data_IF_629278811354
#
_entry.id   IF_629278811354
#
_cell.length_a   1.000
_cell.length_b   1.000
_cell.length_c   1.000
_cell.angle_alpha   90.00
_cell.angle_beta   90.00
_cell.angle_gamma   90.00
#
_symmetry.space_group_name_H-M   'P 1'
#
loop_
_entity.id
_entity.type
_entity.pdbx_description
1 polymer ?
#
# COMPACT_ATOMS: atom_id res chain seq x y z
N UNK A 1 9.23 25.50 -6.22
CA UNK A 1 9.32 25.40 -7.83
C UNK A 1 8.03 25.74 -8.40
N UNK A 2 7.67 26.78 -9.70
CA UNK A 2 6.53 26.91 -10.52
C UNK A 2 6.15 25.03 -11.08
N UNK A 3 4.81 25.41 -10.83
CA UNK A 3 4.31 24.11 -11.06
C UNK A 3 4.41 23.62 -12.45
N UNK A 4 4.92 22.34 -13.00
CA UNK A 4 5.35 21.97 -14.27
C UNK A 4 4.57 22.45 -15.21
N UNK A 5 5.03 23.02 -16.62
CA UNK A 5 4.22 22.98 -17.80
C UNK A 5 2.80 21.85 -17.61
N UNK A 6 2.10 21.68 -17.89
CA UNK A 6 0.99 20.85 -17.35
C UNK A 6 1.13 19.41 -18.84
N UNK A 7 1.52 20.39 -19.90
CA UNK A 7 1.86 19.42 -21.21
C UNK A 7 3.11 18.51 -21.21
N UNK A 8 3.91 18.66 -20.20
CA UNK A 8 5.29 18.00 -19.85
C UNK A 8 5.54 17.29 -19.03
N UNK A 9 4.50 16.77 -17.89
CA UNK A 9 4.15 15.78 -16.82
C UNK A 9 3.83 14.70 -17.46
N UNK A 10 4.80 13.53 -17.93
CA UNK A 10 4.46 12.46 -17.70
C UNK A 10 5.07 11.60 -16.75
N UNK A 11 4.38 10.46 -16.14
CA UNK A 11 5.19 9.79 -14.86
C UNK A 11 4.53 8.44 -15.16
N UNK A 12 5.20 7.20 -14.37
CA UNK A 12 4.88 5.69 -14.40
C UNK A 12 5.17 5.28 -13.29
N UNK A 13 3.93 4.17 -13.18
CA UNK A 13 4.45 3.17 -12.11
C UNK A 13 4.53 1.78 -13.00
N UNK A 14 6.08 0.83 -12.38
CA UNK A 14 6.30 -0.43 -13.18
C UNK A 14 6.45 -1.06 -12.23
N UNK A 15 5.72 -2.20 -11.94
CA UNK A 15 5.51 -2.92 -10.72
C UNK A 15 5.75 -4.22 -11.86
N UNK A 16 6.68 -5.18 -11.21
CA UNK A 16 6.90 -6.78 -11.58
C UNK A 16 6.16 -7.56 -11.11
N UNK A 17 5.28 -8.36 -11.56
CA UNK A 17 4.09 -9.21 -11.12
C UNK A 17 4.52 -10.64 -10.92
N UNK A 18 5.74 -10.23 -9.98
CA UNK A 18 6.16 -11.58 -8.80
C UNK A 18 6.02 -11.47 -7.61
N UNK A 19 4.96 -11.06 -7.48
CA UNK A 19 3.82 -11.47 -6.13
C UNK A 19 3.00 -10.17 -5.94
N UNK A 20 2.13 -10.42 -4.72
CA UNK A 20 1.60 -9.62 -4.54
C UNK A 20 1.90 -7.87 -4.47
N UNK A 21 0.64 -7.64 -4.32
CA UNK A 21 0.96 -5.52 -4.51
C UNK A 21 1.32 -5.65 -3.26
N UNK A 22 2.15 -4.26 -3.24
CA UNK A 22 3.09 -4.04 -1.92
C UNK A 22 2.75 -2.82 -1.73
N UNK A 23 2.95 -2.39 -0.40
CA UNK A 23 2.33 -0.75 0.27
C UNK A 23 3.41 -0.29 -0.71
N UNK A 24 4.50 -0.14 -0.49
CA UNK A 24 5.56 0.44 -1.22
C UNK A 24 5.36 0.85 -2.63
N UNK A 25 4.88 0.02 -3.11
CA UNK A 25 4.16 0.09 -4.81
C UNK A 25 2.83 1.34 -4.64
N UNK A 26 2.15 0.62 -3.98
CA UNK A 26 0.79 2.01 -3.51
C UNK A 26 1.25 3.09 -2.89
N UNK A 27 2.30 3.10 -2.53
CA UNK A 27 2.90 4.84 -2.22
C UNK A 27 3.68 5.45 -2.90
N UNK A 28 4.73 4.36 -3.97
CA UNK A 28 5.09 5.08 -5.42
C UNK A 28 3.82 5.41 -6.19
N UNK A 29 2.76 4.77 -6.56
CA UNK A 29 1.91 5.02 -7.42
C UNK A 29 0.99 6.35 -6.75
N UNK A 30 0.79 6.51 -5.81
CA UNK A 30 0.20 7.20 -5.10
C UNK A 30 1.07 9.02 -5.21
N UNK A 31 2.24 8.80 -5.07
CA UNK A 31 3.20 9.90 -5.29
C UNK A 31 3.27 10.28 -6.70
N UNK A 32 3.25 9.45 -7.57
CA UNK A 32 3.02 9.47 -9.34
C UNK A 32 1.98 10.27 -9.68
N UNK A 33 0.76 9.36 -8.87
CA UNK A 33 -0.78 10.48 -9.29
C UNK A 33 -0.57 11.51 -8.66
N UNK A 34 -0.10 11.85 -7.51
CA UNK A 34 -0.55 13.33 -6.78
C UNK A 34 0.35 13.87 -7.61
N UNK A 35 1.75 13.86 -8.56
CA UNK A 35 2.70 14.71 -9.17
C UNK A 35 1.52 15.01 -10.47
N UNK A 36 1.29 14.31 -11.48
CA UNK A 36 0.73 14.17 -12.65
C UNK A 36 -0.60 14.80 -12.35
N UNK A 37 -1.52 14.57 -11.32
CA UNK A 37 -2.72 15.33 -11.35
C UNK A 37 -2.59 16.71 -11.00
N UNK A 38 -0.94 17.20 -9.86
CA UNK A 38 -1.01 18.25 -9.48
C UNK A 38 -0.52 19.35 -10.70
N UNK A 39 0.20 18.68 -11.85
CA UNK A 39 0.74 19.11 -13.20
C UNK A 39 -0.51 18.96 -14.07
N UNK A 40 -1.06 18.30 -14.10
CA UNK A 40 -2.50 17.91 -15.33
C UNK A 40 -2.02 17.66 -16.29
N UNK A 41 -0.79 16.26 -15.75
CA UNK A 41 0.11 15.21 -17.22
C UNK A 41 -0.59 13.81 -16.88
N UNK A 42 0.07 13.47 -17.46
CA UNK A 42 -0.23 11.48 -17.18
C UNK A 42 0.28 10.77 -16.50
N UNK A 43 -0.45 9.59 -16.37
CA UNK A 43 0.04 8.33 -15.06
C UNK A 43 -0.02 7.55 -15.99
N UNK A 44 1.44 6.48 -16.46
CA UNK A 44 1.43 5.24 -17.07
C UNK A 44 1.39 4.43 -16.09
N UNK A 45 0.81 2.97 -16.30
CA UNK A 45 0.86 1.71 -15.69
C UNK A 45 2.14 0.79 -16.76
N UNK A 46 3.30 0.56 -16.69
CA UNK A 46 3.62 -0.26 -17.26
C UNK A 46 3.83 -1.70 -16.55
N UNK A 47 3.85 -2.87 -16.80
CA UNK A 47 4.13 -3.59 -16.50
C UNK A 47 5.72 -4.59 -16.61
N UNK A 48 6.54 -4.68 -15.55
CA UNK A 48 8.07 -5.18 -16.22
C UNK A 48 8.11 -6.44 -16.11
N UNK A 49 7.65 -7.23 -16.82
CA UNK A 49 7.58 -8.83 -16.36
C UNK A 49 8.48 -9.30 -17.66
N UNK A 50 10.25 -8.57 -17.64
CA UNK A 50 10.55 -9.74 -17.89
C UNK A 50 11.82 -11.10 -17.02
N UNK A 51 11.12 -10.87 -15.63
CA UNK A 51 11.27 -11.90 -14.89
C UNK A 51 10.91 -13.29 -15.17
N UNK A 52 10.96 -14.33 -16.28
CA UNK A 52 9.62 -14.81 -16.50
C UNK A 52 9.58 -16.11 -15.41
N UNK A 53 10.74 -16.53 -14.91
CA UNK A 53 10.65 -17.32 -13.80
C UNK A 53 9.94 -17.11 -12.71
N UNK A 54 9.79 -15.89 -12.12
CA UNK A 54 9.10 -15.34 -11.17
C UNK A 54 7.61 -14.62 -11.56
N UNK A 55 7.43 -14.21 -12.99
CA UNK A 55 5.97 -13.53 -13.45
C UNK A 55 4.98 -14.80 -12.92
N UNK A 56 4.03 -14.61 -12.69
CA UNK A 56 2.64 -14.72 -12.67
C UNK A 56 1.37 -13.72 -13.29
N UNK A 57 0.44 -14.57 -14.48
CA UNK A 57 -0.48 -13.75 -14.51
C UNK A 57 -1.67 -13.35 -13.35
N UNK A 58 -1.51 -13.98 -12.41
CA UNK A 58 -2.17 -13.95 -11.23
C UNK A 58 -1.52 -12.44 -10.44
N UNK A 59 -0.52 -12.47 -10.54
CA UNK A 59 0.13 -10.98 -9.63
C UNK A 59 -0.11 -10.07 -10.92
N UNK A 60 -0.45 -9.79 -11.91
CA UNK A 60 -1.07 -8.97 -12.58
C UNK A 60 -2.47 -8.27 -12.35
N UNK A 61 -3.57 -9.24 -12.03
CA UNK A 61 -4.55 -9.02 -11.73
C UNK A 61 -5.19 -8.52 -10.61
N UNK A 62 -3.66 -9.25 -9.51
CA UNK A 62 -3.65 -8.44 -8.45
C UNK A 62 -3.11 -6.96 -8.16
N UNK A 63 -2.20 -6.52 -8.92
CA UNK A 63 -1.82 -5.31 -9.61
C UNK A 63 -2.63 -4.54 -9.49
N UNK A 64 -3.86 -4.50 -10.33
CA UNK A 64 -4.93 -4.03 -11.16
C UNK A 64 -6.01 -3.34 -10.36
N UNK A 65 -6.35 -4.69 -9.34
CA UNK A 65 -7.50 -4.90 -8.39
C UNK A 65 -6.99 -3.73 -7.08
N UNK A 66 -5.90 -3.73 -6.89
CA UNK A 66 -5.24 -2.98 -5.28
C UNK A 66 -4.80 -1.60 -6.18
N UNK A 67 -4.56 -1.54 -7.35
CA UNK A 67 -4.60 0.41 -7.87
C UNK A 67 -6.29 1.01 -8.01
N UNK A 68 -6.82 0.26 -8.56
CA UNK A 68 -8.54 0.49 -8.67
C UNK A 68 -9.23 0.48 -7.04
N UNK A 69 -8.70 -0.51 -6.32
CA UNK A 69 -9.08 -0.37 -4.89
C UNK A 69 -8.91 0.86 -4.38
N UNK A 70 -7.41 1.42 -4.20
CA UNK A 70 -6.70 2.44 -4.25
C UNK A 70 -7.65 3.61 -4.49
N UNK A 71 -8.23 3.77 -6.06
CA UNK A 71 -8.80 4.54 -6.83
C UNK A 71 -6.97 5.20 -7.47
N UNK A 72 -6.44 4.35 -7.48
CA UNK A 72 -4.99 5.35 -8.50
C UNK A 72 -5.33 4.78 -9.93
N UNK A 73 -5.87 5.33 -10.47
CA UNK A 73 -6.28 4.92 -12.04
C UNK A 73 -5.05 5.70 -12.80
N UNK A 74 -4.96 4.83 -13.71
CA UNK A 74 -4.02 5.23 -14.76
C UNK A 74 -4.77 5.49 -16.29
N UNK A 75 -4.02 6.32 -16.83
CA UNK A 75 -4.79 7.03 -18.09
C UNK A 75 -3.90 6.27 -19.24
N UNK A 76 -2.80 5.53 -19.66
CA UNK A 76 -2.72 4.61 -20.46
C UNK A 76 -1.73 3.51 -19.44
N UNK A 77 -2.19 2.26 -20.40
CA UNK A 77 -1.74 0.81 -19.35
C UNK A 77 -1.93 -0.45 -20.59
N UNK A 78 -1.81 -1.34 -19.97
CA UNK A 78 -1.94 -2.76 -20.64
C UNK A 78 -3.21 -3.19 -21.33
N UNK A 79 -4.01 -2.57 -19.97
CA UNK A 79 -5.73 -2.50 -20.11
C UNK A 79 -6.09 -1.25 -20.70
N UNK A 80 -6.11 -0.47 -21.02
CA UNK A 80 -6.70 1.13 -21.69
C UNK A 80 -5.29 1.19 -22.49
N UNK A 81 -4.93 0.60 -23.58
CA UNK A 81 -3.80 1.17 -24.21
C UNK A 81 -3.18 2.35 -23.97
N UNK A 82 -3.19 3.45 -25.28
CA UNK A 82 -2.38 4.63 -25.39
C UNK A 82 -1.16 4.30 -26.67
N UNK A 83 -1.14 5.76 -26.88
CA UNK A 83 0.22 5.52 -28.38
C UNK A 83 1.42 5.22 -28.03
N UNK A 84 2.02 5.01 -26.69
CA UNK A 84 3.53 5.08 -26.53
C UNK A 84 3.71 3.19 -25.91
N UNK A 85 2.28 2.24 -26.51
CA UNK A 85 2.47 0.84 -26.05
C UNK A 85 3.27 0.44 -27.22
N UNK A 86 3.18 -0.90 -26.56
CA UNK A 86 2.95 -1.91 -25.56
C UNK A 86 2.76 -1.78 -24.39
N UNK A 87 2.39 -1.33 -23.23
CA UNK A 87 2.99 -1.66 -21.78
C UNK A 87 3.25 -2.28 -21.03
N UNK A 88 3.40 -3.96 -21.52
CA UNK A 88 4.17 -4.88 -21.07
C UNK A 88 5.66 -5.11 -21.40
N UNK A 89 6.37 -5.43 -20.61
CA UNK A 89 7.77 -5.42 -21.18
C UNK A 89 8.46 -7.16 -22.28
N UNK A 90 7.20 -7.82 -21.62
CA UNK A 90 7.48 -8.85 -22.75
C UNK A 90 7.24 -8.68 -23.78
N UNK A 91 5.55 -8.22 -24.82
CA UNK A 91 5.54 -7.42 -25.85
C UNK A 91 6.78 -6.60 -26.52
N UNK A 92 8.07 -6.41 -25.82
CA UNK A 92 8.38 -5.51 -26.54
C UNK A 92 10.37 -5.94 -26.56
N UNK A 93 10.03 -7.26 -26.59
CA UNK A 93 11.67 -7.80 -26.78
C UNK A 93 12.36 -7.13 -28.05
N UNK A 94 11.26 -7.41 -29.11
CA UNK A 94 12.12 -6.71 -30.54
C UNK A 94 12.92 -5.63 -29.79
N UNK A 95 11.70 -4.30 -29.50
CA UNK A 95 12.90 -3.22 -29.37
C UNK A 95 14.54 -3.22 -28.46
N UNK A 96 14.03 -4.41 -27.53
CA UNK A 96 15.26 -4.57 -27.00
C UNK A 96 16.29 -5.15 -27.62
N UNK A 97 15.94 -5.82 -28.15
CA UNK A 97 17.04 -6.61 -29.53
C UNK A 97 17.64 -5.52 -30.29
N UNK A 98 16.62 -4.88 -30.78
CA UNK A 98 17.20 -3.77 -31.52
C UNK A 98 18.44 -2.39 -31.35
N UNK A 99 17.77 -2.08 -29.70
CA UNK A 99 19.22 -1.57 -29.25
C UNK A 99 19.99 -1.89 -28.88
N UNK A 100 19.83 -3.45 -28.47
CA UNK A 100 21.31 -3.70 -28.16
C UNK A 100 21.75 -4.40 -29.14
N UNK A 101 21.60 -4.73 -30.76
CA UNK A 101 22.55 -4.82 -32.19
C UNK A 101 22.83 -3.15 -32.20
N UNK A 102 22.02 -2.05 -31.88
CA UNK A 102 22.62 -1.12 -32.04
C UNK A 102 23.83 -0.79 -31.12
N UNK A 103 24.02 -0.86 -29.82
CA UNK A 103 24.72 -0.56 -29.04
C UNK A 103 26.36 -1.60 -29.05
N UNK A 104 25.73 -2.39 -29.85
CA UNK A 104 26.95 -3.79 -29.89
C UNK A 104 27.74 -3.33 -31.66
N UNK A 105 26.92 -2.65 -32.68
CA UNK A 105 27.43 -1.99 -33.82
C UNK A 105 28.18 -0.76 -34.04
N UNK A 106 27.53 0.00 -32.50
CA UNK A 106 28.05 1.19 -32.25
C UNK A 106 29.76 1.09 -31.35
N UNK A 107 29.91 -0.02 -31.04
CA UNK A 107 30.79 -0.48 -30.03
C UNK A 107 30.81 -0.19 -28.69
N UNK A 108 29.70 0.03 -28.33
CA UNK A 108 29.52 1.19 -26.93
C UNK A 108 28.91 -0.51 -26.17
N UNK A 109 28.18 -2.00 -26.36
CA UNK A 109 28.25 -2.70 -25.75
C UNK A 109 29.06 -3.76 -26.46
N UNK A 110 28.88 -5.02 -25.81
CA UNK A 110 29.94 -6.47 -26.40
C UNK A 110 29.79 -7.40 -26.05
N UNK A 111 29.77 -8.32 -26.54
CA UNK A 111 29.13 -9.68 -25.92
C UNK A 111 30.18 -10.71 -24.88
N UNK A 112 30.13 -11.03 -24.03
CA UNK A 112 30.47 -11.63 -22.73
C UNK A 112 30.30 -13.01 -23.16
N UNK A 113 31.44 -13.82 -23.05
CA UNK A 113 31.20 -15.37 -22.70
C UNK A 113 31.83 -16.03 -22.20
N UNK A 114 31.60 -14.99 -20.67
CA UNK A 114 31.78 -15.76 -19.33
C UNK A 114 31.28 -16.18 -18.76
N UNK A 115 31.03 -18.20 -18.22
CA UNK A 115 30.50 -18.57 -17.45
C UNK A 115 29.87 -17.35 -15.75
N UNK A 116 29.35 -18.39 -15.33
CA UNK A 116 29.11 -18.43 -13.90
C UNK A 116 29.86 -18.12 -12.90
N UNK A 117 30.89 -19.44 -13.10
CA UNK A 117 31.54 -19.95 -12.07
C UNK A 117 33.09 -18.53 -12.52
N UNK A 118 33.51 -18.43 -13.50
CA UNK A 118 34.73 -17.40 -13.89
C UNK A 118 33.76 -15.77 -13.23
N UNK A 119 33.31 -15.54 -13.28
CA UNK A 119 32.46 -14.27 -12.90
C UNK A 119 32.91 -14.25 -11.06
N UNK A 120 31.89 -15.78 -10.85
CA UNK A 120 31.88 -15.95 -9.24
C UNK A 120 33.56 -15.67 -8.81
N UNK A 121 34.45 -16.73 -9.17
CA UNK A 121 35.92 -15.92 -9.24
C UNK A 121 36.37 -14.87 -8.93
N UNK A 122 36.45 -14.12 -10.11
CA UNK A 122 36.34 -12.74 -10.28
C UNK A 122 35.98 -12.06 -9.07
N UNK A 123 34.66 -12.38 -8.51
CA UNK A 123 34.09 -11.60 -6.93
C UNK A 123 34.92 -12.12 -6.00
N UNK A 124 35.26 -13.90 -5.81
CA UNK A 124 35.71 -13.77 -4.56
C UNK A 124 37.36 -13.59 -4.14
N UNK A 125 37.67 -13.30 -5.67
CA UNK A 125 39.12 -12.48 -5.23
C UNK A 125 38.86 -10.98 -5.06
N UNK A 126 38.10 -10.21 -5.71
CA UNK A 126 37.75 -8.97 -4.94
C UNK A 126 37.49 -8.95 -3.92
N UNK A 127 36.93 -9.69 -3.31
CA UNK A 127 36.18 -9.66 -1.88
C UNK A 127 37.72 -9.89 -0.72
N UNK A 128 38.97 -11.00 -1.19
CA UNK A 128 39.31 -11.42 -0.91
C UNK A 128 40.40 -9.91 -0.82
N UNK A 129 40.69 -9.34 -1.94
CA UNK A 129 41.23 -8.21 -2.01
C UNK A 129 40.64 -6.76 -1.39
N UNK A 130 39.39 -6.80 -0.40
CA UNK A 130 38.92 -6.24 0.18
C UNK A 130 38.75 -4.71 -0.90
N UNK A 131 38.56 -5.00 -2.33
CA UNK A 131 38.03 -4.25 -2.84
C UNK A 131 37.05 -4.26 -3.64
N UNK A 132 36.00 -3.31 -4.09
CA UNK A 132 34.77 -2.91 -4.40
C UNK A 132 35.02 -4.05 -6.40
N UNK A 133 33.70 -5.07 -6.35
CA UNK A 133 34.15 -5.92 -7.25
C UNK A 133 33.68 -5.10 -8.44
N UNK A 134 34.25 -5.09 -9.86
CA UNK A 134 34.33 -4.63 -10.98
C UNK A 134 34.47 -5.51 -12.09
N UNK A 135 33.86 -5.85 -13.19
CA UNK A 135 34.49 -6.85 -13.80
C UNK A 135 35.26 -6.25 -14.80
N UNK A 136 36.62 -7.78 -15.21
CA UNK A 136 37.59 -7.19 -15.46
C UNK A 136 38.06 -7.01 -16.95
N UNK A 137 37.02 -7.03 -18.12
CA UNK A 137 36.66 -6.79 -19.00
C UNK A 137 37.47 -7.49 -19.94
N UNK A 138 37.70 -8.91 -19.31
CA UNK A 138 38.36 -10.43 -19.89
C UNK A 138 37.89 -10.42 -21.89
N UNK A 139 36.57 -10.20 -21.65
CA UNK A 139 36.37 -10.17 -23.12
C UNK A 139 36.31 -9.26 -23.95
N UNK A 140 36.92 -8.30 -23.78
CA UNK A 140 37.41 -7.28 -24.85
C UNK A 140 38.73 -7.47 -24.88
N UNK A 141 39.74 -8.30 -24.61
CA UNK A 141 40.68 -8.40 -24.73
C UNK A 141 40.76 -9.43 -26.14
N UNK A 142 42.13 -9.58 -26.41
CA UNK A 142 42.32 -10.64 -27.22
C UNK A 142 41.97 -12.05 -26.99
N UNK A 143 42.13 -12.48 -25.92
CA UNK A 143 42.00 -13.96 -25.31
C UNK A 143 40.79 -14.12 -24.90
N UNK A 144 39.39 -13.14 -25.24
CA UNK A 144 37.70 -13.81 -25.26
C UNK A 144 37.64 -15.18 -25.99
N UNK A 145 36.98 -15.60 -25.12
CA UNK A 145 36.94 -17.25 -25.80
C UNK A 145 35.48 -16.87 -26.77
N UNK A 146 35.57 -16.48 -27.78
CA UNK A 146 34.34 -16.23 -28.57
C UNK A 146 34.17 -17.70 -29.41
N UNK A 147 34.85 -19.08 -28.98
CA UNK A 147 34.64 -19.99 -29.59
C UNK A 147 32.96 -20.07 -28.96
N UNK A 148 33.04 -19.26 -27.64
CA UNK A 148 31.68 -20.38 -26.92
C UNK A 148 30.39 -19.73 -27.60
N UNK A 149 29.51 -20.49 -27.52
CA UNK A 149 27.82 -20.51 -28.50
C UNK A 149 27.26 -19.40 -27.61
N UNK A 150 27.35 -19.23 -26.14
CA UNK A 150 26.45 -18.83 -25.45
C UNK A 150 27.56 -17.46 -24.98
N UNK A 151 26.48 -16.42 -25.01
CA UNK A 151 27.26 -15.24 -24.39
C UNK A 151 25.92 -13.97 -23.89
N UNK A 152 26.43 -13.22 -22.99
CA UNK A 152 25.47 -11.76 -22.98
C UNK A 152 26.10 -11.03 -22.98
N UNK A 153 24.93 -9.80 -23.46
CA UNK A 153 25.41 -8.60 -24.01
C UNK A 153 25.89 -7.75 -22.80
N UNK A 154 27.39 -6.94 -22.50
CA UNK A 154 27.68 -5.81 -21.63
C UNK A 154 27.59 -4.78 -22.16
N UNK A 155 27.03 -3.82 -21.78
CA UNK A 155 27.23 -2.35 -21.78
C UNK A 155 28.58 -1.78 -21.35
N UNK A 156 29.39 -0.94 -22.20
CA UNK A 156 30.90 -0.97 -21.86
C UNK A 156 30.67 0.74 -21.76
N UNK A 157 30.85 0.43 -19.69
CA UNK A 157 30.60 2.02 -18.75
C UNK A 157 31.78 2.32 -19.61
N UNK A 158 31.27 4.29 -19.89
CA UNK A 158 32.12 5.39 -20.09
C UNK A 158 32.74 5.48 -19.21
N UNK A 159 34.00 6.45 -19.02
CA UNK A 159 34.61 6.89 -17.97
C UNK A 159 33.98 8.21 -18.02
N UNK A 160 34.01 8.66 -16.50
CA UNK A 160 33.26 10.12 -16.43
C UNK A 160 32.37 10.68 -15.44
N UNK A 161 31.73 11.62 -15.28
CA UNK A 161 30.95 11.50 -14.20
C UNK A 161 29.64 11.77 -14.78
N UNK A 162 28.32 11.35 -13.88
CA UNK A 162 27.14 11.08 -14.31
C UNK A 162 26.07 11.85 -13.32
N UNK A 163 25.60 13.23 -13.95
CA UNK A 163 24.48 13.87 -12.90
C UNK A 163 23.37 13.89 -13.28
N UNK A 164 22.30 14.10 -11.97
CA UNK A 164 21.22 14.17 -12.37
C UNK A 164 20.47 14.97 -11.30
N UNK A 165 19.74 15.37 -11.54
CA UNK A 165 18.62 16.11 -10.33
C UNK A 165 17.50 15.61 -9.72
N UNK A 166 17.37 15.34 -8.71
CA UNK A 166 16.36 14.49 -8.05
C UNK A 166 15.66 15.49 -6.72
N UNK A 167 14.23 15.40 -7.28
CA UNK A 167 13.19 16.30 -6.54
C UNK A 167 13.66 16.25 -5.35
N UNK A 168 13.69 14.95 -4.44
CA UNK A 168 13.83 14.96 -3.03
C UNK A 168 15.25 15.13 -2.90
N UNK A 169 16.35 14.88 -3.23
CA UNK A 169 17.96 14.82 -2.55
C UNK A 169 18.40 16.05 -3.72
N UNK A 170 17.91 16.68 -4.28
CA UNK A 170 18.94 17.76 -4.61
C UNK A 170 19.84 17.44 -5.83
N UNK A 171 20.71 17.88 -6.37
CA UNK A 171 21.76 17.59 -7.53
C UNK A 171 22.65 16.12 -7.08
N UNK A 172 22.77 15.38 -8.08
CA UNK A 172 23.50 14.15 -7.38
C UNK A 172 24.41 14.44 -8.23
N UNK A 173 25.75 13.55 -8.55
CA UNK A 173 26.65 13.20 -9.11
C UNK A 173 27.19 11.30 -8.67
N UNK A 174 27.66 10.73 -9.38
CA UNK A 174 28.50 9.75 -9.29
C UNK A 174 29.19 9.33 -10.38
N UNK A 175 30.26 9.06 -10.12
CA UNK A 175 31.77 8.77 -10.93
C UNK A 175 31.44 7.33 -11.30
N UNK A 176 31.41 6.96 -13.02
CA UNK A 176 31.09 5.95 -13.62
C UNK A 176 32.40 5.08 -13.33
N UNK A 177 33.39 5.55 -13.60
CA UNK A 177 34.47 4.52 -13.19
C UNK A 177 34.69 3.79 -11.99
N UNK A 178 33.60 4.27 -11.30
CA UNK A 178 33.35 3.02 -9.81
C UNK A 178 32.29 2.25 -10.22
N UNK A 179 31.97 2.26 -11.75
CA UNK A 179 30.15 1.25 -11.88
C UNK A 179 31.02 0.17 -13.09
N UNK A 180 31.19 -1.01 -13.09
CA UNK A 180 32.01 -1.83 -13.54
C UNK A 180 30.77 -2.03 -14.85
N UNK A 181 31.26 -2.68 -15.84
CA UNK A 181 30.73 -3.04 -17.35
C UNK A 181 29.41 -4.08 -16.94
N UNK A 182 28.47 -3.94 -17.38
CA UNK A 182 26.83 -4.21 -16.49
C UNK A 182 26.09 -5.00 -18.09
N UNK A 183 25.48 -6.46 -17.33
CA UNK A 183 25.10 -7.25 -18.67
C UNK A 183 23.73 -6.09 -18.87
N UNK A 184 23.57 -5.93 -19.62
CA UNK A 184 22.04 -5.32 -20.56
C UNK A 184 21.05 -6.18 -21.24
N UNK A 185 21.57 -7.43 -22.21
CA UNK A 185 21.27 -8.72 -22.80
C UNK A 185 21.66 -10.00 -21.81
N UNK A 186 20.73 -10.78 -21.06
CA UNK A 186 20.97 -12.09 -20.52
C UNK A 186 21.14 -12.87 -21.44
N UNK A 187 21.83 -14.25 -21.45
CA UNK A 187 22.20 -15.27 -22.45
C UNK A 187 20.79 -16.13 -22.78
N UNK A 188 19.81 -16.19 -22.30
CA UNK A 188 18.16 -16.25 -22.73
C UNK A 188 17.57 -15.62 -23.43
N UNK A 189 18.35 -14.23 -23.96
CA UNK A 189 18.06 -13.05 -24.48
C UNK A 189 16.95 -11.95 -23.95
N UNK A 190 16.75 -12.53 -22.69
CA UNK A 190 15.87 -11.31 -22.37
C UNK A 190 16.53 -10.17 -21.66
N UNK A 191 16.20 -8.83 -21.68
CA UNK A 191 16.67 -7.63 -21.21
C UNK A 191 17.21 -7.67 -19.66
N UNK A 192 17.84 -6.87 -19.29
CA UNK A 192 18.41 -6.75 -17.55
C UNK A 192 17.79 -5.64 -17.28
N UNK A 193 16.80 -5.25 -16.12
CA UNK A 193 15.84 -4.23 -15.73
C UNK A 193 16.73 -2.60 -15.97
N UNK A 194 17.82 -2.67 -15.76
CA UNK A 194 18.57 -1.70 -15.94
C UNK A 194 19.25 -1.56 -17.55
N UNK A 195 18.33 -2.10 -18.23
CA UNK A 195 18.42 -1.75 -19.97
C UNK A 195 16.93 -1.93 -20.42
N UNK A 196 15.68 -2.59 -19.49
CA UNK A 196 14.91 -2.41 -20.54
C UNK A 196 13.66 -0.87 -20.19
N UNK A 197 14.31 -0.60 -18.67
CA UNK A 197 13.39 0.38 -17.89
C UNK A 197 13.93 1.60 -18.48
N UNK A 198 15.05 1.84 -18.93
CA UNK A 198 15.12 3.30 -19.10
C UNK A 198 14.94 3.41 -20.74
N UNK A 199 15.41 2.29 -21.87
CA UNK A 199 14.63 2.18 -22.91
C UNK A 199 13.09 2.43 -23.31
N UNK A 200 12.36 1.84 -22.57
CA UNK A 200 10.47 1.80 -22.30
C UNK A 200 10.67 3.84 -21.61
N UNK A 201 11.16 3.76 -20.61
CA UNK A 201 10.88 5.73 -19.89
C UNK A 201 11.10 6.37 -21.25
N UNK A 202 12.10 6.14 -22.00
CA UNK A 202 12.39 6.94 -22.78
C UNK A 202 11.18 6.97 -24.30
N UNK A 203 11.24 5.60 -24.70
CA UNK A 203 9.89 5.61 -25.68
C UNK A 203 8.47 5.79 -25.05
N UNK A 204 8.45 5.70 -23.97
CA UNK A 204 7.29 6.66 -23.75
C UNK A 204 7.19 7.71 -23.31
N UNK A 205 8.14 8.14 -23.28
CA UNK A 205 8.79 9.81 -23.43
C UNK A 205 8.03 9.77 -21.88
N UNK A 206 9.29 9.56 -21.01
CA UNK A 206 8.46 9.63 -19.24
C UNK A 206 9.44 10.75 -18.62
N UNK A 207 8.71 11.48 -18.69
CA UNK A 207 9.74 13.11 -18.07
C UNK A 207 10.45 13.31 -16.64
N UNK A 208 9.26 12.45 -15.75
CA UNK A 208 9.86 12.21 -14.39
C UNK A 208 10.01 11.08 -13.84
N UNK A 209 11.14 10.47 -13.53
CA UNK A 209 11.33 8.87 -12.80
C UNK A 209 11.26 9.15 -11.03
N UNK A 210 9.75 8.51 -10.91
CA UNK A 210 9.21 8.45 -9.47
C UNK A 210 9.51 7.57 -8.76
N UNK A 211 10.15 6.71 -8.10
CA UNK A 211 10.52 5.59 -7.43
C UNK A 211 11.20 5.26 -5.92
N UNK A 212 11.08 3.90 -5.70
CA UNK A 212 11.21 3.79 -4.46
C UNK A 212 13.25 3.46 -4.41
N UNK A 213 13.76 4.26 -3.41
CA UNK A 213 15.57 5.10 -3.08
C UNK A 213 16.21 3.85 -3.47
N UNK A 214 15.66 2.57 -3.10
CA UNK A 214 16.56 1.11 -3.35
C UNK A 214 16.89 1.15 -4.72
N UNK A 215 16.04 2.07 -6.09
CA UNK A 215 16.68 2.16 -6.99
C UNK A 215 18.03 3.30 -7.35
N UNK A 216 17.74 3.82 -6.61
CA UNK A 216 18.99 5.10 -6.41
C UNK A 216 20.48 4.84 -7.01
N UNK A 217 20.73 3.73 -6.54
CA UNK A 217 22.41 3.18 -7.32
C UNK A 217 22.44 2.78 -8.60
N UNK A 218 20.70 2.59 -9.32
CA UNK A 218 20.96 1.84 -10.83
C UNK A 218 20.57 3.45 -11.70
N UNK A 219 20.52 4.46 -11.28
CA UNK A 219 20.03 5.65 -11.77
C UNK A 219 21.73 5.86 -12.51
N UNK A 220 22.79 6.21 -12.52
CA UNK A 220 23.67 6.08 -13.26
C UNK A 220 23.87 5.73 -14.10
N UNK A 221 23.74 3.91 -14.07
CA UNK A 221 23.40 2.78 -15.22
C UNK A 221 22.92 3.27 -15.92
N UNK A 222 21.36 3.59 -15.78
CA UNK A 222 20.06 3.45 -16.79
C UNK A 222 20.51 4.53 -17.51
N UNK A 223 20.87 6.08 -16.89
CA UNK A 223 21.23 7.56 -17.87
C UNK A 223 22.38 7.32 -18.88
N UNK A 224 23.29 6.28 -18.53
CA UNK A 224 24.44 5.91 -19.27
C UNK A 224 23.56 5.01 -20.59
N UNK A 225 22.76 4.66 -20.48
CA UNK A 225 21.93 3.94 -21.47
C UNK A 225 21.07 4.73 -22.33
N UNK A 226 20.31 5.49 -21.44
CA UNK A 226 19.85 6.79 -22.55
C UNK A 226 20.51 7.53 -23.34
N UNK A 227 21.89 8.07 -22.79
CA UNK A 227 23.09 8.77 -23.28
C UNK A 227 23.26 8.15 -24.84
N UNK A 228 23.82 6.86 -24.35
CA UNK A 228 24.22 5.93 -25.34
C UNK A 228 23.20 5.66 -26.59
N UNK A 229 22.25 5.77 -26.59
CA UNK A 229 20.90 5.55 -27.45
C UNK A 229 20.48 6.94 -27.96
N UNK A 230 21.27 8.25 -27.20
CA UNK A 230 20.92 9.27 -27.84
C UNK A 230 19.85 10.01 -27.22
N UNK A 231 18.43 9.10 -26.74
CA UNK A 231 17.73 9.79 -25.69
C UNK A 231 17.70 11.10 -25.03
N UNK A 232 16.49 11.59 -24.91
CA UNK A 232 16.25 12.86 -23.73
C UNK A 232 16.49 12.19 -22.66
N UNK A 233 17.03 12.81 -21.80
CA UNK A 233 16.95 12.34 -20.55
C UNK A 233 15.88 12.75 -19.82
N UNK A 234 14.70 11.86 -18.64
CA UNK A 234 14.22 12.23 -17.67
C UNK A 234 14.36 13.69 -17.53
N UNK A 235 13.68 15.04 -17.08
CA UNK A 235 13.74 16.05 -16.13
C UNK A 235 14.56 16.08 -14.99
N UNK A 236 13.59 15.14 -14.15
CA UNK A 236 14.18 14.73 -12.91
C UNK A 236 13.87 13.47 -12.72
N UNK A 237 14.43 13.06 -11.42
CA UNK A 237 13.89 11.74 -10.33
C UNK A 237 13.33 12.33 -8.92
N UNK A 238 12.91 11.35 -8.80
CA UNK A 238 12.36 11.29 -7.26
C UNK A 238 12.64 9.97 -6.51
N UNK A 239 13.78 9.46 -5.82
CA UNK A 239 13.92 8.15 -5.11
C UNK A 239 13.37 8.33 -3.85
N UNK A 240 11.96 7.61 -3.56
CA UNK A 240 11.18 7.77 -2.24
C UNK A 240 11.97 7.34 -1.30
N UNK A 241 11.76 7.56 0.16
CA UNK A 241 12.56 7.04 1.16
C UNK A 241 11.65 5.09 1.36
N UNK A 242 12.65 4.63 1.75
CA UNK A 242 11.87 3.08 2.20
C UNK A 242 10.78 2.85 3.06
N UNK A 243 10.17 2.37 3.43
CA UNK A 243 8.90 2.27 4.47
C UNK A 243 9.44 1.22 5.33
N UNK A 244 9.53 1.46 6.91
CA UNK A 244 9.94 0.81 7.64
C UNK A 244 8.92 0.16 8.25
N UNK A 245 9.41 -1.32 9.07
CA UNK A 245 8.64 -1.70 10.03
C UNK A 245 8.81 -1.41 11.08
N UNK A 246 8.01 -1.28 12.48
CA UNK A 246 8.04 -0.73 13.30
C UNK A 246 9.65 -0.88 14.64
N UNK A 247 10.17 -2.01 14.00
CA UNK A 247 11.50 -2.48 14.59
C UNK A 247 12.83 -1.55 13.45
N UNK A 248 12.29 -0.82 12.84
CA UNK A 248 13.29 -0.18 11.82
C UNK A 248 13.88 -0.87 10.31
N UNK A 249 13.41 -1.87 10.22
CA UNK A 249 14.17 -2.79 9.06
C UNK A 249 13.20 -2.79 7.81
N UNK A 250 13.44 -2.44 6.86
CA UNK A 250 12.92 -2.55 5.95
C UNK A 250 11.43 -3.80 5.24
N UNK A 251 10.15 -2.94 5.53
CA UNK A 251 9.06 -3.93 5.22
C UNK A 251 9.43 -4.32 4.23
N UNK A 252 8.92 -5.95 4.19
CA UNK A 252 9.41 -6.76 3.28
C UNK A 252 7.50 -7.69 3.39
N UNK A 253 7.60 -8.58 2.44
CA UNK A 253 6.38 -9.20 2.13
C UNK A 253 6.65 -10.91 2.53
N UNK A 254 7.68 -10.92 2.99
CA UNK A 254 7.94 -12.00 3.63
C UNK A 254 8.27 -11.68 5.46
N UNK A 255 8.35 -11.07 6.12
CA UNK A 255 8.62 -10.63 7.57
C UNK A 255 6.78 -10.16 8.22
N UNK A 256 6.62 -8.87 7.39
CA UNK A 256 5.79 -8.37 7.87
C UNK A 256 4.85 -8.52 6.65
N UNK A 257 3.14 -8.68 7.59
CA UNK A 257 2.05 -9.12 7.19
C UNK A 257 1.58 -7.54 6.42
N UNK A 258 1.66 -6.67 7.63
CA UNK A 258 1.24 -5.64 6.71
C UNK A 258 2.19 -4.38 5.44
N UNK A 259 2.85 -5.37 4.78
CA UNK A 259 3.56 -4.97 3.31
C UNK A 259 2.30 -5.25 2.29
N UNK A 260 1.14 -6.57 2.44
CA UNK A 260 0.19 -6.93 1.63
C UNK A 260 -1.11 -5.81 1.31
N UNK A 261 -1.30 -5.45 0.51
CA UNK A 261 -2.27 -4.46 0.33
C UNK A 261 -3.49 -5.58 0.42
N UNK A 262 -3.78 -6.50 0.57
CA UNK A 262 -5.17 -7.30 0.27
C UNK A 262 -5.47 -7.27 1.55
N UNK A 263 -4.40 -7.64 2.47
CA UNK A 263 -5.05 -7.28 4.28
C UNK A 263 -5.89 -6.36 4.28
N UNK A 264 -5.56 -5.00 3.99
CA UNK A 264 -6.11 -3.46 4.22
C UNK A 264 -7.12 -3.78 3.82
N UNK A 265 -7.46 -4.56 2.41
CA UNK A 265 -9.21 -4.71 2.04
C UNK A 265 -10.03 -5.63 2.77
N UNK A 266 -9.42 -6.84 3.11
CA UNK A 266 -10.17 -7.46 3.55
C UNK A 266 -10.65 -7.60 5.09
N UNK A 267 -9.77 -6.63 5.91
CA UNK A 267 -10.14 -6.44 7.10
C UNK A 267 -10.27 -4.73 7.53
N UNK A 268 -11.03 -4.64 5.93
CA UNK A 268 -12.20 -3.02 6.05
C UNK A 268 -11.40 -1.73 6.39
N UNK A 269 -10.27 -1.89 5.72
CA UNK A 269 -9.52 -0.31 5.79
C UNK A 269 -10.57 0.70 4.16
N UNK A 270 -11.16 1.57 5.06
CA UNK A 270 -11.36 2.50 3.75
C UNK A 270 -9.99 2.72 2.77
N UNK A 271 -10.66 2.70 1.48
CA UNK A 271 -9.29 3.19 0.82
C UNK A 271 -8.60 4.26 0.96
N UNK A 272 -9.71 5.77 0.35
CA UNK A 272 -9.50 7.12 0.90
C UNK A 272 -8.60 7.09 2.30
N UNK A 273 -8.65 6.49 3.57
CA UNK A 273 -7.93 6.56 4.47
C UNK A 273 -6.54 5.65 4.20
N UNK A 274 -6.45 4.42 3.74
CA UNK A 274 -5.32 3.95 3.45
C UNK A 274 -4.68 5.65 2.48
N UNK A 275 -4.81 5.87 1.52
CA UNK A 275 -4.17 6.98 0.68
C UNK A 275 -3.83 7.91 1.44
N UNK A 276 -4.40 8.29 1.90
CA UNK A 276 -3.96 9.20 3.06
C UNK A 276 -2.67 8.96 3.90
N UNK A 277 -3.00 8.07 4.98
CA UNK A 277 -1.75 7.76 5.49
C UNK A 277 -0.90 7.33 5.22
N UNK A 278 -0.52 6.69 4.14
CA UNK A 278 0.50 6.41 3.19
C UNK A 278 1.22 8.17 2.35
N UNK A 279 -0.06 8.96 2.13
CA UNK A 279 0.75 10.47 1.75
C UNK A 279 1.72 10.80 2.57
N UNK A 280 1.23 10.68 4.37
CA UNK A 280 1.67 11.32 5.55
C UNK A 280 3.28 10.62 5.68
N UNK A 281 2.82 9.26 5.35
CA UNK A 281 4.00 8.21 6.11
C UNK A 281 5.91 9.10 5.73
N UNK A 282 5.86 9.48 4.33
CA UNK A 282 6.64 10.31 3.81
C UNK A 282 6.94 11.56 3.22
N UNK A 283 5.88 12.03 3.84
CA UNK A 283 5.61 13.55 3.21
C UNK A 283 5.26 14.55 4.49
N UNK A 284 4.88 15.41 4.68
CA UNK A 284 4.98 16.57 5.75
C UNK A 284 3.97 17.76 4.78
N UNK A 285 2.69 17.89 5.22
CA UNK A 285 1.60 18.82 4.90
C UNK A 285 2.75 20.18 5.06
N UNK A 286 3.45 20.52 5.65
CA UNK A 286 3.46 21.76 6.67
C UNK A 286 2.75 22.82 7.51
N UNK A 287 1.33 21.90 7.57
CA UNK A 287 0.25 22.05 8.35
C UNK A 287 -0.05 21.17 9.73
N UNK A 288 -0.72 21.33 10.55
CA UNK A 288 -1.42 20.19 11.24
C UNK A 288 -2.56 19.63 10.62
N UNK A 289 -3.10 19.53 9.47
CA UNK A 289 -4.06 19.00 8.96
C UNK A 289 -3.22 17.78 8.73
N UNK A 290 -4.04 16.46 9.03
CA UNK A 290 -4.03 15.04 9.49
C UNK A 290 -5.10 14.18 8.59
N UNK A 291 -6.52 15.09 7.84
CA UNK A 291 -7.30 14.27 7.00
C UNK A 291 -7.42 15.12 6.06
N UNK A 292 -7.28 14.56 4.92
CA UNK A 292 -7.50 14.99 3.18
C UNK A 292 -8.67 14.46 2.54
N UNK A 293 -8.95 15.23 1.89
CA UNK A 293 -9.51 14.44 0.78
C UNK A 293 -8.56 14.41 -0.74
N UNK A 294 -8.89 13.31 -1.49
CA UNK A 294 -7.59 13.24 -2.60
C UNK A 294 -6.88 14.30 -3.40
N UNK A 295 -8.24 15.36 -3.38
CA UNK A 295 -8.07 16.96 -4.03
C UNK A 295 -7.34 17.73 -3.53
N UNK A 296 -7.50 18.00 -1.95
CA UNK A 296 -6.71 18.19 -1.41
C UNK A 296 -5.25 18.03 -1.35
N UNK A 297 -5.05 16.49 -1.12
CA UNK A 297 -4.03 15.49 -1.39
C UNK A 297 -2.91 16.33 -2.56
N UNK A 298 -3.98 16.33 -3.90
CA UNK A 298 -3.14 16.49 -5.10
C UNK A 298 -2.62 18.18 -4.73
N UNK A 299 -3.56 19.24 -4.13
CA UNK A 299 -3.36 20.82 -4.37
C UNK A 299 -2.29 20.94 -3.35
N UNK A 300 -2.22 19.96 -2.22
CA UNK A 300 -1.04 20.28 -0.70
C UNK A 300 0.62 19.39 -1.24
N UNK A 301 0.13 18.63 -2.35
CA UNK A 301 1.88 17.62 -2.53
C UNK A 301 2.54 18.60 -3.07
N UNK A 302 4.00 18.25 -2.61
CA UNK A 302 4.94 18.85 -2.95
C UNK A 302 6.62 17.68 -2.54
N UNK A 303 7.45 17.92 -3.39
CA UNK A 303 8.51 16.45 -3.32
C UNK A 303 9.60 17.52 -2.37
N UNK A 304 9.86 19.08 -2.07
CA UNK A 304 10.57 19.30 -1.18
C UNK A 304 10.30 18.94 0.14
N UNK A 305 8.58 18.67 0.54
CA UNK A 305 8.52 18.39 2.08
C UNK A 305 8.29 16.79 2.24
N UNK A 306 8.81 15.72 1.07
CA UNK A 306 9.22 14.63 1.63
C UNK A 306 10.23 14.86 2.15
N UNK A 307 10.12 13.45 3.28
CA UNK A 307 11.25 13.18 4.11
C UNK A 307 12.70 12.53 3.46
N UNK A 308 13.81 12.46 3.60
CA UNK A 308 14.96 11.86 3.09
C UNK A 308 15.01 10.73 3.67
N UNK A 309 14.46 10.30 5.28
CA UNK A 309 14.67 8.90 5.96
C UNK A 309 13.37 8.52 5.21
N UNK A 310 13.77 6.99 5.73
CA UNK A 310 12.71 5.79 5.78
C UNK A 310 11.35 6.19 6.90
N UNK A 311 10.24 6.10 6.92
CA UNK A 311 9.19 6.18 7.43
C UNK A 311 8.83 5.05 8.24
N UNK A 312 8.55 5.05 9.44
CA UNK A 312 7.96 3.77 10.02
C UNK A 312 6.62 3.51 9.98
N UNK A 313 6.11 2.73 9.51
CA UNK A 313 4.59 2.01 9.86
C UNK A 313 3.99 2.40 11.13
N UNK A 314 2.96 2.84 11.34
CA UNK A 314 2.35 2.69 12.52
C UNK A 314 0.95 2.72 12.70
N UNK A 315 0.36 1.51 13.01
CA UNK A 315 -0.85 1.03 13.05
C UNK A 315 -1.91 1.75 14.05
N UNK A 316 -1.53 2.31 14.53
CA UNK A 316 -2.42 3.36 15.44
C UNK A 316 -2.81 4.51 14.88
N UNK A 317 -1.65 5.22 14.20
CA UNK A 317 -2.09 6.14 13.07
C UNK A 317 -3.22 5.87 12.17
N UNK A 318 -2.90 4.97 11.56
CA UNK A 318 -3.84 4.25 10.81
C UNK A 318 -5.00 3.80 11.12
N UNK A 319 -4.84 3.27 12.15
CA UNK A 319 -6.50 2.86 12.67
C UNK A 319 -7.19 4.49 12.81
N UNK A 320 -6.48 5.54 13.50
CA UNK A 320 -6.76 6.72 14.15
C UNK A 320 -7.33 7.43 12.34
N UNK A 321 -7.09 7.42 11.50
CA UNK A 321 -7.01 7.74 10.59
C UNK A 321 -8.27 6.96 9.73
N UNK A 322 -8.20 5.82 9.84
CA UNK A 322 -9.25 5.08 8.92
C UNK A 322 -10.86 5.11 10.05
N UNK A 323 -10.23 5.48 11.25
CA UNK A 323 -11.64 5.97 12.55
C UNK A 323 -12.11 7.09 11.75
N UNK A 324 -11.52 8.37 11.71
CA UNK A 324 -12.03 9.52 11.42
C UNK A 324 -12.46 9.62 9.83
N UNK A 325 -12.40 8.76 8.49
CA UNK A 325 -12.98 8.56 7.59
C UNK A 325 -14.27 8.33 7.63
N UNK A 326 -14.41 6.67 8.79
CA UNK A 326 -15.56 6.19 8.79
C UNK A 326 -16.74 7.02 10.02
N UNK A 327 -15.79 7.65 10.19
CA UNK A 327 -16.94 8.89 11.11
C UNK A 327 -17.77 10.06 9.97
N UNK A 328 -16.66 10.52 9.21
CA UNK A 328 -17.30 11.04 7.93
C UNK A 328 -18.19 10.84 7.01
N UNK A 329 -18.78 9.21 6.77
CA UNK A 329 -19.36 8.95 6.02
C UNK A 329 -20.81 9.12 6.32
N UNK A 330 -21.93 9.29 5.24
CA UNK A 330 -23.28 9.30 6.31
C UNK A 330 -24.02 7.80 6.14
N UNK A 331 -24.95 7.78 7.07
CA UNK A 331 -25.60 6.46 7.02
C UNK A 331 -26.06 5.33 6.18
N UNK A 332 -25.90 5.92 4.64
CA UNK A 332 -26.07 5.11 4.02
C UNK A 332 -24.94 4.52 3.53
N UNK A 333 -24.26 5.66 3.13
CA UNK A 333 -22.60 5.26 2.80
C UNK A 333 -21.97 4.45 3.66
N UNK A 334 -21.70 3.99 5.07
CA UNK A 334 -21.58 3.38 6.00
C UNK A 334 -22.46 1.90 6.03
N UNK A 335 -23.88 1.86 5.81
CA UNK A 335 -24.43 0.93 6.00
C UNK A 335 -23.95 0.32 4.72
N UNK A 336 -24.22 0.29 3.48
CA UNK A 336 -23.31 -0.45 2.56
C UNK A 336 -21.84 -0.61 2.27
N UNK A 337 -21.18 0.34 3.13
CA UNK A 337 -19.48 -0.50 3.20
C UNK A 337 -19.53 -1.52 4.28
N UNK A 338 -20.28 -1.64 5.47
CA UNK A 338 -20.66 -2.53 6.37
C UNK A 338 -21.04 -4.41 6.02
N UNK A 339 -21.73 -3.94 5.00
CA UNK A 339 -22.84 -4.91 4.74
C UNK A 339 -21.73 -6.34 4.14
N UNK A 340 -20.75 -6.00 3.62
CA UNK A 340 -19.40 -7.37 3.31
C UNK A 340 -18.94 -7.89 4.43
N UNK A 341 -18.90 -7.07 5.56
CA UNK A 341 -18.42 -7.74 6.65
C UNK A 341 -19.57 -7.78 7.52
N UNK A 342 -21.04 -7.79 7.85
CA UNK A 342 -21.97 -8.51 8.29
C UNK A 342 -22.78 -9.14 7.59
N UNK A 343 -22.42 -10.32 6.73
CA UNK A 343 -23.46 -10.87 6.28
C UNK A 343 -24.59 -11.92 6.46
N UNK A 344 -24.84 -12.23 7.92
CA UNK A 344 -25.51 -12.44 8.87
C UNK A 344 -26.49 -11.67 8.60
N UNK A 345 -26.20 -10.17 8.77
CA UNK A 345 -27.69 -9.35 9.41
C UNK A 345 -27.99 -8.74 7.72
N UNK A 346 -29.28 -8.35 8.01
CA UNK A 346 -30.03 -7.63 6.91
C UNK A 346 -29.59 -6.07 6.69
N UNK A 347 -29.99 -5.62 5.54
CA UNK A 347 -29.80 -4.02 5.28
C UNK A 347 -30.29 -2.95 6.53
N UNK A 348 -31.18 -3.28 7.15
CA UNK A 348 -32.14 -2.50 8.05
C UNK A 348 -31.59 -2.92 9.12
N UNK A 349 -31.10 -4.12 9.59
CA UNK A 349 -30.37 -4.52 11.20
C UNK A 349 -29.46 -3.21 10.99
N UNK A 350 -28.39 -3.00 9.91
CA UNK A 350 -26.76 -3.11 9.75
C UNK A 350 -27.44 -1.51 10.01
N UNK A 351 -28.20 -0.80 9.34
CA UNK A 351 -28.40 0.50 9.31
C UNK A 351 -28.97 1.02 10.71
N UNK A 352 -29.91 0.29 11.38
CA UNK A 352 -30.24 0.89 12.95
C UNK A 352 -28.64 0.55 13.81
N UNK A 353 -27.96 -0.32 13.24
CA UNK A 353 -26.27 -0.47 14.44
C UNK A 353 -25.76 0.70 13.72
N UNK A 354 -25.61 1.55 12.63
CA UNK A 354 -24.50 2.41 12.01
C UNK A 354 -24.53 3.69 13.70
N UNK A 355 -25.52 4.55 13.99
CA UNK A 355 -24.89 5.44 14.94
C UNK A 355 -24.31 5.11 15.89
N UNK A 356 -24.69 3.77 16.29
CA UNK A 356 -23.37 3.04 17.83
C UNK A 356 -22.20 2.56 17.22
N UNK A 357 -21.79 2.58 16.14
CA UNK A 357 -21.32 1.61 15.59
C UNK A 357 -20.10 2.60 15.13
N UNK A 358 -20.55 3.50 13.91
CA UNK A 358 -19.66 5.34 13.62
C UNK A 358 -18.19 5.38 14.48
N UNK A 359 -18.45 6.06 15.67
CA UNK A 359 -17.79 6.07 16.45
C UNK A 359 -16.70 5.54 17.41
N UNK A 360 -16.87 3.59 16.89
CA UNK A 360 -16.31 2.75 17.90
C UNK A 360 -15.51 1.92 16.47
N UNK A 361 -15.91 2.09 15.68
CA UNK A 361 -14.77 1.54 14.34
C UNK A 361 -13.47 1.87 13.77
N UNK A 362 -12.56 1.43 14.18
CA UNK A 362 -10.95 1.56 13.58
C UNK A 362 -10.90 1.14 12.65
N UNK A 363 -11.75 -0.09 12.07
CA UNK A 363 -12.07 -0.65 10.43
C UNK A 363 -13.70 -1.34 10.46
N UNK A 364 -13.77 -1.52 9.52
CA UNK A 364 -15.31 -1.83 9.06
C UNK A 364 -15.12 -3.32 9.59
N UNK A 365 -14.64 -4.64 9.55
CA UNK A 365 -14.36 -5.46 10.07
C UNK A 365 -14.56 -5.55 11.71
N UNK A 366 -13.97 -4.81 12.82
CA UNK A 366 -14.66 -4.44 14.00
C UNK A 366 -16.11 -4.76 14.17
N UNK A 367 -17.17 -4.54 13.36
CA UNK A 367 -18.11 -4.48 13.82
C UNK A 367 -19.06 -5.78 13.42
N UNK A 368 -18.24 -6.89 13.25
CA UNK A 368 -18.98 -8.13 13.27
C UNK A 368 -18.56 -8.57 14.76
N UNK A 369 -17.50 -8.05 15.39
CA UNK A 369 -17.07 -8.62 16.79
C UNK A 369 -17.99 -8.17 17.46
N UNK A 370 -18.79 -6.14 17.34
CA UNK A 370 -19.41 -5.88 18.07
C UNK A 370 -20.65 -6.15 18.32
N UNK A 371 -21.07 -6.87 17.40
CA UNK A 371 -22.66 -7.22 16.65
C UNK A 371 -22.55 -8.65 16.97
N UNK A 372 -22.07 -9.33 16.99
CA UNK A 372 -21.77 -10.66 17.17
C UNK A 372 -22.77 -11.47 18.29
N UNK A 373 -23.27 -10.96 18.88
CA UNK A 373 -24.32 -11.37 20.39
C UNK A 373 -25.89 -11.08 19.39
N UNK A 374 -26.03 -10.60 18.70
CA UNK A 374 -27.15 -10.73 17.40
C UNK A 374 -27.48 -11.51 16.88
N UNK A 375 -26.51 -12.49 16.33
CA UNK A 375 -26.82 -13.72 15.94
C UNK A 375 -26.37 -15.48 16.49
N UNK A 376 -25.50 -14.80 17.82
CA UNK A 376 -25.25 -15.96 18.63
C UNK A 376 -25.83 -15.60 20.13
N UNK A 377 -26.33 -16.64 21.21
CA UNK A 377 -27.15 -16.63 22.00
C UNK A 377 -25.40 -16.99 23.25
N UNK A 378 -25.53 -15.57 23.86
CA UNK A 378 -24.22 -16.05 24.93
C UNK A 378 -24.17 -16.45 26.03
N UNK A 379 -23.45 -17.39 26.97
CA UNK A 379 -23.72 -18.10 27.48
C UNK A 379 -24.29 -17.57 28.84
N UNK A 380 -25.18 -17.59 29.99
CA UNK A 380 -25.30 -16.86 31.30
C UNK A 380 -23.92 -15.80 31.55
N UNK A 381 -23.76 -15.19 31.97
CA UNK A 381 -22.85 -14.69 33.18
C UNK A 381 -22.58 -15.20 34.78
N UNK A 382 -22.16 -15.70 35.19
CA UNK A 382 -21.71 -15.70 36.71
C UNK A 382 -21.58 -14.12 37.21
N UNK A 383 -22.43 -13.88 37.95
CA UNK A 383 -23.16 -12.49 38.07
C UNK A 383 -22.89 -12.53 40.01
N UNK A 384 -21.97 -11.83 40.47
CA UNK A 384 -22.13 -11.70 41.97
C UNK A 384 -23.95 -11.29 42.37
N UNK A 385 -24.17 -11.47 43.67
CA UNK A 385 -25.55 -11.30 44.09
C UNK A 385 -26.04 -10.02 43.60
N UNK A 386 -24.86 -8.62 44.20
CA UNK A 386 -25.66 -7.57 43.93
C UNK A 386 -25.42 -6.95 42.30
N UNK A 387 -24.65 -7.63 41.44
CA UNK A 387 -24.98 -7.84 40.36
C UNK A 387 -25.96 -8.04 39.69
N UNK A 388 -26.34 -9.07 39.87
CA UNK A 388 -27.97 -9.95 39.53
C UNK A 388 -29.40 -8.81 39.97
N UNK A 389 -29.18 -8.58 41.25
CA UNK A 389 -30.03 -7.74 41.73
C UNK A 389 -30.17 -6.61 41.05
N UNK A 390 -29.09 -5.78 40.36
CA UNK A 390 -28.87 -4.98 39.34
C UNK A 390 -29.72 -5.15 37.97
N UNK A 391 -29.33 -6.35 37.25
CA UNK A 391 -29.66 -7.40 36.28
C UNK A 391 -31.66 -7.04 36.65
N UNK A 392 -31.53 -7.81 37.60
CA UNK A 392 -33.23 -7.94 38.15
C UNK A 392 -33.60 -6.10 38.03
N UNK A 393 -33.28 -5.25 38.37
CA UNK A 393 -33.89 -3.99 38.79
C UNK A 393 -33.88 -3.72 37.06
N UNK A 394 -33.00 -3.56 35.85
CA UNK A 394 -33.27 -3.13 34.85
C UNK A 394 -34.28 -4.06 33.98
N UNK A 395 -34.48 -5.26 34.50
CA UNK A 395 -35.70 -6.26 33.59
C UNK A 395 -36.78 -5.20 34.24
N UNK A 396 -37.36 -4.98 35.80
CA UNK A 396 -38.06 -4.43 35.92
C UNK A 396 -38.86 -2.46 35.18
N UNK A 397 -37.31 -1.63 35.16
CA UNK A 397 -37.64 -1.27 34.41
C UNK A 397 -37.81 -0.84 32.34
N UNK A 398 -37.33 -1.96 32.08
CA UNK A 398 -37.64 -2.51 30.45
C UNK A 398 -38.88 -3.01 30.52
N UNK A 399 -39.34 -3.60 31.01
CA UNK A 399 -40.56 -4.61 30.94
C UNK A 399 -41.66 -3.07 29.96
N UNK A 400 -41.87 -1.99 30.74
CA UNK A 400 -42.76 -1.29 29.99
C UNK A 400 -42.19 -0.17 29.09
N UNK A 401 -41.07 -0.21 28.83
CA UNK A 401 -40.86 1.33 28.40
C UNK A 401 -40.82 0.61 26.60
N UNK A 402 -40.85 1.74 25.83
CA UNK A 402 -40.79 1.80 23.97
C UNK A 402 -39.39 1.42 23.84
N UNK A 403 -39.41 -0.12 22.82
CA UNK A 403 -37.66 -0.84 22.67
C UNK A 403 -37.54 0.48 21.73
N UNK A 404 -36.89 1.47 21.90
CA UNK A 404 -36.00 2.56 21.17
C UNK A 404 -34.98 2.84 22.08
N UNK A 405 -33.73 2.97 21.38
CA UNK A 405 -32.51 3.23 22.02
C UNK A 405 -32.62 4.30 22.83
N UNK A 406 -33.43 5.56 22.85
CA UNK A 406 -33.75 7.16 23.48
C UNK A 406 -33.89 6.66 24.59
N UNK A 407 -35.26 5.99 24.59
CA UNK A 407 -36.07 5.85 25.78
C UNK A 407 -35.51 4.66 26.69
N UNK A 408 -34.96 3.61 26.18
CA UNK A 408 -34.21 2.50 26.99
C UNK A 408 -33.31 3.24 27.36
N UNK A 409 -32.34 3.90 26.77
CA UNK A 409 -31.18 4.94 27.88
C UNK A 409 -31.81 5.98 29.04
N UNK A 410 -33.10 6.53 28.46
CA UNK A 410 -33.34 7.37 29.82
C UNK A 410 -34.24 6.35 30.63
N UNK A 411 -34.55 5.31 30.96
CA UNK A 411 -34.92 4.20 31.34
C UNK A 411 -33.82 3.50 32.67
N UNK A 412 -32.43 3.61 31.67
CA UNK A 412 -31.43 3.06 32.37
C UNK A 412 -31.09 4.35 33.35
N UNK A 413 -30.64 5.33 32.57
CA UNK A 413 -30.27 6.64 33.53
C UNK A 413 -31.19 6.74 35.09
N UNK A 414 -32.54 7.30 34.58
CA UNK A 414 -33.10 7.39 35.83
C UNK A 414 -32.68 5.83 36.93
N UNK A 415 -32.42 4.74 36.77
CA UNK A 415 -31.94 3.33 37.31
C UNK A 415 -30.37 4.22 38.05
N UNK A 416 -30.00 4.25 37.24
CA UNK A 416 -28.36 4.76 37.87
C UNK A 416 -28.59 5.84 38.37
N UNK A 417 -29.50 6.98 38.65
CA UNK A 417 -29.46 7.96 39.66
C UNK A 417 -30.48 7.13 40.97
N UNK A 418 -31.42 6.50 40.89
CA UNK A 418 -31.77 6.25 41.80
C UNK A 418 -30.75 4.52 42.77
N UNK A 419 -30.09 4.37 42.11
CA UNK A 419 -29.21 3.24 42.79
C UNK A 419 -27.88 3.78 43.31
N UNK A 420 -27.91 5.16 43.30
CA UNK A 420 -26.24 5.94 43.68
C UNK A 420 -25.38 5.53 42.72
N UNK A 421 -25.21 4.98 41.97
CA UNK A 421 -24.38 4.27 41.36
C UNK A 421 -23.73 4.70 40.36
N UNK A 422 -22.37 4.91 39.64
CA UNK A 422 -21.70 4.87 38.42
C UNK A 422 -22.57 4.18 37.29
N UNK A 423 -22.71 5.00 36.24
CA UNK A 423 -23.11 4.36 34.68
C UNK A 423 -22.63 2.48 34.70
N UNK A 424 -21.32 2.57 34.62
CA UNK A 424 -20.53 1.74 34.30
C UNK A 424 -20.67 0.58 35.21
N UNK A 425 -20.65 0.56 36.71
CA UNK A 425 -20.86 0.00 37.36
C UNK A 425 -22.48 -1.08 37.26
N UNK A 426 -23.50 0.39 36.61
CA UNK A 426 -24.86 -0.57 36.19
C UNK A 426 -24.80 -1.25 35.42
N UNK A 427 -24.58 -0.72 33.77
CA UNK A 427 -24.59 -1.18 32.78
C UNK A 427 -23.42 -2.28 32.12
N UNK A 428 -22.11 -2.46 32.77
CA UNK A 428 -21.83 -3.59 32.89
C UNK A 428 -22.34 -4.76 33.07
N UNK A 429 -22.95 -5.36 34.00
CA UNK A 429 -23.91 -6.81 34.50
C UNK A 429 -24.57 -7.15 33.26
N UNK A 430 -25.09 -5.38 32.79
CA UNK A 430 -26.67 -6.14 31.70
C UNK A 430 -25.87 -5.88 30.69
N UNK A 431 -24.61 -5.39 30.39
CA UNK A 431 -23.97 -5.64 29.29
C UNK A 431 -23.84 -7.21 28.96
N UNK A 432 -23.00 -7.89 30.31
CA UNK A 432 -22.42 -9.12 29.90
C UNK A 432 -23.48 -10.13 29.83
N UNK A 433 -24.77 -9.70 30.64
CA UNK A 433 -25.86 -10.76 30.45
C UNK A 433 -26.17 -10.86 28.70
N UNK A 434 -26.49 -9.37 27.86
CA UNK A 434 -27.09 -9.67 26.74
C UNK A 434 -25.69 -9.91 25.89
N UNK A 435 -24.40 -9.34 25.98
CA UNK A 435 -23.72 -9.63 24.98
C UNK A 435 -22.60 -11.05 24.95
N UNK A 436 -22.21 -11.31 26.34
CA UNK A 436 -21.44 -12.11 26.97
C UNK A 436 -19.94 -11.48 26.82
N UNK A 437 -19.97 -10.13 26.65
CA UNK A 437 -18.71 -9.32 26.60
C UNK A 437 -18.46 -8.17 27.23
N UNK A 438 -17.21 -7.56 27.76
CA UNK A 438 -17.48 -6.15 27.83
C UNK A 438 -17.05 -5.15 27.66
N UNK A 439 -16.84 -5.26 26.00
CA UNK A 439 -17.16 -4.11 24.66
C UNK A 439 -18.65 -4.50 24.47
N UNK A 440 -18.60 -4.12 23.68
CA UNK A 440 -20.32 -3.51 22.85
C UNK A 440 -20.79 -2.53 22.66
N UNK A 441 -21.62 -2.21 21.30
CA UNK A 441 -21.94 -0.77 21.29
C UNK A 441 -22.73 -0.40 22.60
N UNK A 442 -23.24 0.95 22.50
CA UNK A 442 -23.98 2.03 23.92
C UNK A 442 -25.05 0.73 24.15
N UNK A 443 -25.08 0.68 25.28
CA UNK A 443 -26.11 -0.32 26.01
C UNK A 443 -27.53 -0.53 25.51
N UNK A 444 -27.67 0.80 24.85
CA UNK A 444 -29.22 1.41 25.07
C UNK A 444 -29.69 1.03 23.15
N UNK A 445 -28.73 1.18 22.35
CA UNK A 445 -27.95 0.49 21.03
C UNK A 445 -27.99 -0.66 21.27
N UNK A 446 -27.04 -1.67 22.42
CA UNK A 446 -27.17 -2.91 22.26
C UNK A 446 -28.29 -4.02 22.47
N UNK A 447 -29.30 -3.31 23.59
CA UNK A 447 -30.58 -3.90 23.70
C UNK A 447 -31.57 -3.22 22.34
N UNK A 448 -31.28 -2.48 22.32
CA UNK A 448 -32.81 -1.97 20.80
C UNK A 448 -32.30 -2.92 19.63
N UNK A 449 -31.58 -2.68 19.23
CA UNK A 449 -31.24 -3.98 18.18
C UNK A 449 -31.45 -5.35 18.66
N UNK A 450 -32.00 -5.84 19.60
CA UNK A 450 -32.17 -7.30 19.42
C UNK A 450 -33.98 -6.88 19.50
N UNK A 451 -34.96 -8.31 19.41
CA UNK A 451 -35.99 -8.55 19.95
C UNK A 451 -36.02 -8.24 21.67
N UNK A 452 -37.30 -7.25 21.74
CA UNK A 452 -37.02 -7.40 23.37
C UNK A 452 -37.29 -8.78 24.19
N UNK A 453 -37.99 -9.48 23.48
CA UNK A 453 -38.37 -10.62 24.25
C UNK A 453 -36.88 -11.71 24.92
N UNK A 454 -36.12 -11.18 23.74
CA UNK A 454 -34.92 -12.06 23.50
C UNK A 454 -33.74 -11.08 24.68
N UNK A 455 -33.71 -9.82 24.94
CA UNK A 455 -32.91 -8.91 25.43
C UNK A 455 -33.04 -9.67 26.68
N UNK A 456 -34.63 -9.51 27.40
CA UNK A 456 -35.12 -9.47 28.82
C UNK A 456 -34.91 -11.07 28.79
N UNK A 457 -35.02 -12.18 28.19
CA UNK A 457 -34.68 -13.24 28.44
C UNK A 457 -33.40 -13.87 29.10
N UNK A 458 -32.75 -13.10 27.84
CA UNK A 458 -31.02 -13.22 28.47
C UNK A 458 -30.56 -12.56 29.68
N UNK A 459 -31.53 -11.16 29.82
CA UNK A 459 -31.18 -10.89 31.24
C UNK A 459 -32.04 -11.67 32.17
N UNK A 460 -33.41 -12.05 32.39
CA UNK A 460 -33.68 -13.06 33.00
C UNK A 460 -32.81 -14.29 33.26
N UNK A 461 -32.14 -14.68 32.65
CA UNK A 461 -31.37 -16.50 32.99
C UNK A 461 -30.02 -15.56 33.41
N UNK A 462 -29.38 -14.24 33.43
CA UNK A 462 -28.33 -13.89 34.22
C UNK A 462 -28.31 -13.30 35.50
N UNK A 463 -29.28 -12.84 35.52
CA UNK A 463 -30.37 -12.58 37.29
C UNK A 463 -30.62 -14.24 37.51
N UNK A 464 -30.71 -15.22 37.50
CA UNK A 464 -30.92 -16.24 38.18
C UNK A 464 -32.62 -16.85 38.02
N UNK A 465 -33.69 -15.50 37.75
CA UNK A 465 -34.55 -15.67 37.59
C UNK A 465 -35.10 -16.74 36.70
N UNK A 466 -35.49 -17.66 36.64
CA UNK A 466 -36.32 -18.99 35.91
C UNK A 466 -37.09 -18.19 35.10
N UNK A 467 -37.07 -18.87 33.71
CA UNK A 467 -38.46 -18.36 32.80
C UNK A 467 -39.03 -18.98 32.95
#
# INVERSE_FOLDING_TARGET
MAVPDASKVRVRIAPSPTGFAHLGTASTALYNVLFARAGGGTFVLRIDDTDVERNRPEYEVVIYESLHWLGLDWDEGPDKGGPDGPYRQSERLDVYKQHAARLLAEGKAYRCYCTQEELDAERKQAQAEKRPYKYSRRCLGPDAPKDRSVFTVRFKVPGGEVKFEDMIRGAMSFDSGLIGDFIIVKSDGYPTYNFASPVDDAAMKISHVIRGEEHLSNTPSQLMIVDALGYDRPVAFAHMPLILAKDGTKLSKRKHPESNLILYREEGYLPEAVLNYLALLGWNPGTSQEIFTFDELVHAFSFERVQHGGARFDWEKLNWINGEYIRRLDDDELTQRLEPFLPRLDEATIRRAVPALRTRLPKLQAAADLLEYLWTDPPAPSLEPEAADRVGAAIAVLNSVPWEPEAIHESLMALVEKSGLGPNKTFMPIRLAVTGKKISPPIDYTLALLPKDVALSRLRRAAGAEA
#
